data_IF_768213059982
#
_entry.id   IF_768213059982
#
_cell.length_a   1.000
_cell.length_b   1.000
_cell.length_c   1.000
_cell.angle_alpha   90.00
_cell.angle_beta   90.00
_cell.angle_gamma   90.00
#
_symmetry.space_group_name_H-M   'P 1'
#
loop_
_entity.id
_entity.type
_entity.pdbx_description
1 polymer ?
#
# COMPACT_ATOMS: atom_id res chain seq x y z
N UNK A 1 33.99 -25.47 19.30
CA UNK A 1 35.57 -25.30 19.18
C UNK A 1 36.54 -25.70 20.61
N UNK A 2 36.76 -26.40 20.91
CA UNK A 2 37.91 -26.86 21.64
C UNK A 2 39.08 -25.92 21.68
N UNK A 3 39.68 -25.29 22.63
CA UNK A 3 40.75 -24.08 22.54
C UNK A 3 41.79 -24.49 22.95
N UNK A 4 42.05 -25.49 24.08
CA UNK A 4 42.57 -26.38 24.42
C UNK A 4 43.89 -27.45 23.46
N UNK A 5 43.19 -27.97 22.37
CA UNK A 5 44.07 -28.79 21.53
C UNK A 5 44.64 -27.89 20.43
N UNK A 6 44.28 -26.55 20.30
CA UNK A 6 45.04 -25.81 19.37
C UNK A 6 46.14 -25.00 20.19
N UNK A 7 45.91 -24.73 21.20
CA UNK A 7 46.93 -24.46 22.22
C UNK A 7 48.54 -25.62 22.28
N UNK A 8 48.26 -26.84 22.41
CA UNK A 8 48.88 -27.61 22.31
C UNK A 8 49.53 -27.93 21.28
N UNK A 9 48.63 -28.29 20.13
CA UNK A 9 49.31 -28.36 19.15
C UNK A 9 50.72 -27.11 18.38
N UNK A 10 50.23 -26.04 18.77
CA UNK A 10 51.18 -24.74 18.86
C UNK A 10 52.45 -24.79 19.22
N UNK A 11 52.36 -25.46 20.60
CA UNK A 11 53.55 -25.55 21.39
C UNK A 11 54.48 -26.77 20.49
N UNK A 12 53.60 -28.12 20.12
CA UNK A 12 54.45 -29.19 19.70
C UNK A 12 55.22 -28.87 18.32
N UNK A 13 54.53 -27.32 17.69
CA UNK A 13 55.45 -27.39 16.24
C UNK A 13 56.69 -26.26 16.80
N UNK A 14 56.66 -25.96 18.29
CA UNK A 14 57.87 -24.68 18.56
C UNK A 14 57.14 -23.32 18.65
N UNK A 15 56.61 -23.12 18.31
CA UNK A 15 55.86 -21.62 18.37
C UNK A 15 55.19 -21.56 19.46
N UNK A 16 55.61 -20.79 20.55
CA UNK A 16 55.13 -20.70 21.96
C UNK A 16 53.93 -19.65 21.63
N UNK A 17 52.78 -19.81 22.33
CA UNK A 17 51.93 -18.63 22.23
C UNK A 17 51.98 -17.65 23.39
N UNK A 18 51.97 -16.51 22.14
CA UNK A 18 52.40 -15.22 23.03
C UNK A 18 51.36 -14.96 24.01
N UNK A 19 52.11 -15.35 25.33
CA UNK A 19 51.43 -14.94 26.38
C UNK A 19 50.93 -13.22 26.54
N UNK A 20 50.81 -13.20 25.63
CA UNK A 20 50.31 -11.37 25.52
C UNK A 20 48.86 -10.81 26.37
N UNK A 21 48.60 -9.73 27.04
CA UNK A 21 47.37 -9.35 27.55
C UNK A 21 46.22 -9.40 26.70
N UNK A 22 46.75 -9.20 25.46
CA UNK A 22 46.01 -8.85 24.39
C UNK A 22 44.99 -10.43 24.04
N UNK A 23 45.41 -11.28 24.57
CA UNK A 23 44.45 -12.93 24.30
C UNK A 23 43.65 -12.75 25.84
N UNK A 24 44.17 -12.24 26.82
CA UNK A 24 43.23 -12.15 28.27
C UNK A 24 42.10 -10.85 27.45
N UNK A 25 42.75 -10.25 27.16
CA UNK A 25 41.51 -8.75 26.76
C UNK A 25 40.60 -9.27 25.78
N UNK A 26 41.00 -10.24 25.27
CA UNK A 26 40.14 -10.28 23.86
C UNK A 26 39.00 -11.27 24.36
N UNK A 27 39.22 -12.43 25.49
CA UNK A 27 38.07 -13.65 25.99
C UNK A 27 37.35 -12.55 27.03
N UNK A 28 37.91 -11.91 27.92
CA UNK A 28 36.68 -11.02 28.70
C UNK A 28 36.04 -9.67 27.43
N UNK A 29 36.44 -9.44 26.63
CA UNK A 29 35.66 -8.29 25.84
C UNK A 29 34.60 -9.69 25.22
N UNK A 30 35.11 -10.77 24.80
CA UNK A 30 34.12 -12.02 24.57
C UNK A 30 32.93 -12.27 25.23
N UNK A 31 33.48 -12.44 26.55
CA UNK A 31 32.15 -12.91 27.88
C UNK A 31 31.39 -11.66 28.06
N UNK A 32 31.87 -10.37 27.92
CA UNK A 32 31.04 -9.06 28.09
C UNK A 32 29.99 -8.80 27.21
N UNK A 33 30.48 -9.18 25.52
CA UNK A 33 30.16 -9.45 24.40
C UNK A 33 28.86 -10.36 24.17
N UNK A 34 28.75 -11.71 24.97
CA UNK A 34 28.33 -12.67 25.27
C UNK A 34 27.28 -12.41 26.24
N UNK A 35 27.29 -11.83 27.31
CA UNK A 35 26.27 -11.05 28.40
C UNK A 35 25.41 -10.35 27.54
N UNK A 36 26.18 -9.39 26.80
CA UNK A 36 25.79 -8.70 26.20
C UNK A 36 24.00 -8.83 25.24
N UNK A 37 24.55 -9.75 24.69
CA UNK A 37 23.63 -10.32 23.35
C UNK A 37 22.59 -11.52 24.22
N UNK A 38 23.14 -11.65 25.44
CA UNK A 38 22.33 -12.52 26.17
C UNK A 38 20.82 -12.03 26.68
N UNK A 39 21.31 -10.68 27.28
CA UNK A 39 20.81 -9.60 27.49
C UNK A 39 19.57 -9.45 27.01
N UNK A 40 20.29 -8.74 25.52
CA UNK A 40 19.12 -8.02 24.14
C UNK A 40 18.32 -9.51 23.62
N UNK A 41 18.75 -10.41 23.70
CA UNK A 41 17.94 -11.54 23.25
C UNK A 41 16.56 -11.99 24.75
N UNK A 42 17.18 -11.67 25.63
CA UNK A 42 15.61 -11.58 27.08
C UNK A 42 15.06 -10.62 26.86
N UNK A 43 15.33 -9.36 26.74
CA UNK A 43 14.77 -8.15 26.60
C UNK A 43 13.73 -7.98 25.19
N UNK A 44 14.56 -8.65 24.24
CA UNK A 44 13.54 -8.75 22.79
C UNK A 44 12.41 -10.21 23.03
N UNK A 45 12.87 -11.04 23.93
CA UNK A 45 11.82 -12.37 23.95
C UNK A 45 11.14 -11.76 24.58
N UNK A 46 11.08 -11.26 26.24
CA UNK A 46 10.10 -10.65 26.62
C UNK A 46 8.74 -9.65 25.52
N UNK A 47 9.67 -8.47 24.67
CA UNK A 47 8.94 -7.64 23.99
C UNK A 47 8.04 -8.43 22.99
N UNK A 48 8.45 -9.36 22.46
CA UNK A 48 7.62 -10.37 21.28
C UNK A 48 6.54 -11.21 22.16
N UNK A 49 6.74 -11.67 23.41
CA UNK A 49 5.83 -12.29 24.82
C UNK A 49 4.38 -11.47 24.37
N UNK A 50 4.68 -9.86 25.23
CA UNK A 50 3.66 -8.85 25.40
C UNK A 50 3.28 -8.49 23.61
N UNK A 51 3.56 -8.61 23.05
CA UNK A 51 3.34 -8.14 21.45
C UNK A 51 2.68 -9.29 21.03
N UNK A 52 2.85 -11.07 21.30
CA UNK A 52 2.15 -11.90 20.95
C UNK A 52 0.78 -12.10 21.89
N UNK A 53 0.73 -11.73 23.33
CA UNK A 53 -0.70 -11.33 24.13
C UNK A 53 -1.46 -10.63 23.63
N UNK A 54 -1.36 -9.41 23.04
CA UNK A 54 -1.82 -7.95 22.70
C UNK A 54 -2.45 -8.89 21.23
N UNK A 55 -2.07 -9.51 20.38
CA UNK A 55 -2.40 -9.94 19.21
C UNK A 55 -3.67 -10.90 19.32
N UNK A 56 -3.37 -11.69 20.66
CA UNK A 56 -4.32 -12.74 20.98
C UNK A 56 -5.49 -12.55 21.63
N UNK A 57 -5.58 -11.16 22.45
CA UNK A 57 -6.80 -10.54 22.98
C UNK A 57 -7.23 -9.95 21.69
N UNK A 58 -6.58 -9.20 20.50
CA UNK A 58 -7.25 -8.43 19.08
C UNK A 58 -8.26 -9.65 18.65
N UNK A 59 -7.50 -11.03 18.52
CA UNK A 59 -8.30 -11.83 17.86
C UNK A 59 -9.48 -12.78 19.41
N UNK A 60 -8.88 -12.86 20.02
CA UNK A 60 -10.31 -13.04 21.12
C UNK A 60 -11.62 -11.74 20.85
N UNK A 61 -11.41 -10.54 20.83
CA UNK A 61 -12.31 -9.66 20.91
C UNK A 61 -13.12 -9.73 19.26
N UNK A 62 -11.79 -10.07 18.16
CA UNK A 62 -12.82 -9.79 16.94
C UNK A 62 -13.53 -11.15 16.99
N UNK A 63 -13.26 -12.28 17.24
CA UNK A 63 -13.92 -13.50 17.51
C UNK A 63 -15.07 -13.07 18.03
N UNK A 64 -15.25 -12.37 19.39
CA UNK A 64 -16.33 -12.04 20.37
C UNK A 64 -17.24 -11.48 19.46
N UNK A 65 -17.11 -10.01 18.86
CA UNK A 65 -17.52 -8.82 18.00
C UNK A 65 -17.86 -10.14 16.87
N UNK A 66 -17.30 -10.69 15.94
CA UNK A 66 -18.01 -11.53 14.74
C UNK A 66 -19.28 -13.01 15.34
N UNK A 67 -19.15 -13.19 16.57
CA UNK A 67 -20.28 -14.10 17.41
C UNK A 67 -21.83 -13.14 17.32
N UNK A 68 -21.29 -12.05 18.33
CA UNK A 68 -22.21 -11.05 18.52
C UNK A 68 -22.96 -10.98 17.26
N UNK A 69 -22.68 -9.84 15.62
CA UNK A 69 -23.18 -9.90 15.12
C UNK A 69 -23.79 -11.31 14.26
N UNK A 70 -23.20 -12.19 14.28
CA UNK A 70 -23.75 -13.20 14.14
C UNK A 70 -25.59 -13.54 14.58
N UNK A 71 -25.23 -13.15 15.83
CA UNK A 71 -26.15 -13.58 17.17
C UNK A 71 -27.29 -12.41 16.76
N UNK A 72 -26.90 -11.48 16.39
CA UNK A 72 -28.07 -10.05 15.93
C UNK A 72 -28.53 -10.38 15.01
N UNK A 73 -27.64 -10.65 14.13
CA UNK A 73 -28.35 -10.94 12.49
C UNK A 73 -29.16 -12.09 12.77
N UNK A 74 -28.86 -13.49 13.39
CA UNK A 74 -29.93 -14.12 13.74
C UNK A 74 -31.31 -13.80 14.45
N UNK A 75 -31.29 -12.95 15.39
CA UNK A 75 -32.30 -12.60 16.34
C UNK A 75 -32.89 -11.71 15.21
N UNK A 76 -32.22 -10.53 14.49
CA UNK A 76 -33.03 -9.74 13.68
C UNK A 76 -33.51 -10.41 12.18
N UNK A 77 -33.04 -11.39 11.77
CA UNK A 77 -33.42 -12.47 10.73
C UNK A 77 -33.99 -13.86 11.13
N UNK A 78 -34.44 -13.75 12.55
CA UNK A 78 -35.06 -14.60 13.83
C UNK A 78 -36.38 -14.96 12.93
N UNK A 79 -37.00 -16.34 12.67
CA UNK A 79 -37.53 -16.86 11.71
C UNK A 79 -38.25 -15.86 10.38
N UNK A 80 -37.38 -15.61 9.75
CA UNK A 80 -37.96 -14.64 8.69
C UNK A 80 -38.53 -15.42 7.22
N UNK A 81 -39.35 -16.07 7.75
CA UNK A 81 -40.51 -16.93 6.63
C UNK A 81 -39.87 -16.76 5.27
N UNK A 82 -40.06 -17.94 4.53
CA UNK A 82 -39.62 -18.35 2.96
C UNK A 82 -40.00 -17.42 2.26
N UNK A 83 -41.48 -16.34 2.36
CA UNK A 83 -41.65 -15.47 1.78
C UNK A 83 -40.59 -13.94 2.22
N UNK A 84 -40.40 -13.58 3.57
CA UNK A 84 -39.51 -12.53 3.88
C UNK A 84 -37.73 -12.78 2.76
N UNK A 85 -37.46 -13.75 3.11
CA UNK A 85 -36.49 -13.87 2.10
C UNK A 85 -36.40 -13.93 0.94
N UNK A 86 -37.54 -14.42 -0.21
CA UNK A 86 -38.11 -13.86 -1.29
C UNK A 86 -37.90 -12.59 -1.54
N UNK A 87 -38.89 -11.30 -0.29
CA UNK A 87 -38.97 -10.35 -0.78
C UNK A 87 -37.25 -9.64 -0.79
N UNK A 88 -37.08 -9.84 -0.04
CA UNK A 88 -35.34 -9.66 0.18
C UNK A 88 -34.97 -9.52 -1.43
N UNK A 89 -34.90 -10.39 -1.20
CA UNK A 89 -34.16 -11.21 -2.87
C UNK A 89 -34.60 -10.32 -3.74
N UNK A 90 -35.88 -10.21 -4.30
CA UNK A 90 -36.47 -9.42 -4.87
C UNK A 90 -36.16 -7.93 -5.41
N UNK A 91 -36.09 -7.19 -3.59
CA UNK A 91 -35.88 -6.28 -3.71
C UNK A 91 -34.23 -6.11 -3.95
N UNK A 92 -33.38 -6.77 -3.65
CA UNK A 92 -32.06 -6.80 -3.87
C UNK A 92 -31.74 -6.70 -5.38
N UNK A 93 -32.43 -7.55 -6.18
CA UNK A 93 -32.38 -7.40 -7.68
C UNK A 93 -32.71 -6.40 -8.45
N UNK A 94 -34.28 -5.59 -7.55
CA UNK A 94 -34.71 -4.71 -8.19
C UNK A 94 -33.64 -3.32 -8.16
N UNK A 95 -32.76 -3.15 -7.29
CA UNK A 95 -31.77 -2.09 -6.63
C UNK A 95 -30.86 -2.62 -7.64
N UNK A 96 -29.97 -3.72 -7.64
CA UNK A 96 -29.32 -4.25 -8.64
C UNK A 96 -29.91 -3.46 -9.67
N UNK A 97 -30.22 -3.64 -10.05
CA UNK A 97 -31.18 -3.02 -11.44
C UNK A 97 -31.16 -1.70 -11.78
N UNK A 98 -31.73 -0.83 -10.78
CA UNK A 98 -31.91 0.11 -10.54
C UNK A 98 -30.15 0.41 -10.89
N UNK A 99 -29.35 0.38 -10.14
CA UNK A 99 -28.40 0.52 -9.89
C UNK A 99 -26.97 0.66 -11.76
N UNK A 100 -27.61 -0.30 -12.13
CA UNK A 100 -26.72 -0.54 -13.43
C UNK A 100 -27.83 0.32 -14.87
N UNK A 101 -29.02 0.55 -14.58
CA UNK A 101 -29.68 1.39 -15.44
C UNK A 101 -28.92 2.78 -15.26
N UNK A 102 -28.81 3.50 -13.74
CA UNK A 102 -28.03 5.07 -13.29
C UNK A 102 -26.53 4.48 -13.92
N UNK A 103 -25.84 3.59 -14.22
CA UNK A 103 -24.32 3.13 -14.55
C UNK A 103 -24.71 3.46 -15.87
N UNK A 104 -25.54 2.50 -16.98
CA UNK A 104 -25.31 3.45 -18.02
C UNK A 104 -25.84 4.80 -18.69
N UNK A 105 -26.80 5.12 -17.42
CA UNK A 105 -27.33 6.51 -17.62
C UNK A 105 -25.97 7.93 -17.78
N UNK A 106 -25.13 7.44 -16.72
CA UNK A 106 -24.06 7.94 -16.31
C UNK A 106 -22.74 8.04 -17.55
N UNK A 107 -22.87 6.63 -17.77
CA UNK A 107 -21.77 6.11 -19.19
C UNK A 107 -22.65 7.01 -20.47
N UNK A 108 -23.44 6.88 -20.66
CA UNK A 108 -24.03 7.57 -21.78
C UNK A 108 -23.59 8.85 -21.83
N UNK A 109 -24.01 9.83 -20.63
CA UNK A 109 -23.88 11.25 -20.33
C UNK A 109 -22.35 11.61 -20.79
N UNK A 110 -21.51 10.68 -20.11
CA UNK A 110 -20.04 11.01 -19.70
C UNK A 110 -19.13 11.05 -21.31
N UNK A 111 -20.69 10.35 -22.78
CA UNK A 111 -19.72 9.82 -24.16
C UNK A 111 -20.01 11.12 -24.63
N UNK A 112 -21.56 11.63 -24.32
CA UNK A 112 -22.18 12.92 -24.83
C UNK A 112 -20.90 14.14 -24.52
N UNK A 113 -20.67 14.06 -23.36
CA UNK A 113 -20.00 15.25 -23.08
C UNK A 113 -18.53 15.12 -23.51
N UNK A 114 -17.84 14.17 -23.49
CA UNK A 114 -16.75 13.79 -24.48
C UNK A 114 -17.05 14.74 -25.81
N UNK A 115 -17.75 14.13 -26.56
CA UNK A 115 -18.01 14.70 -28.10
C UNK A 115 -18.59 16.16 -27.57
N UNK A 116 -19.45 16.47 -26.98
CA UNK A 116 -19.55 18.23 -27.24
C UNK A 116 -18.44 18.60 -26.47
N UNK A 117 -17.47 17.98 -26.17
CA UNK A 117 -16.03 18.69 -25.44
C UNK A 117 -15.00 19.05 -26.92
N UNK A 118 -15.27 17.76 -27.81
CA UNK A 118 -14.22 17.82 -28.72
C UNK A 118 -15.09 18.45 -30.12
N UNK A 119 -16.13 18.96 -30.07
CA UNK A 119 -16.83 19.96 -31.13
C UNK A 119 -16.10 20.70 -30.63
N UNK A 120 -16.24 21.94 -29.44
CA UNK A 120 -16.10 23.03 -28.99
C UNK A 120 -14.92 23.30 -28.83
N UNK A 121 -13.56 22.66 -28.84
CA UNK A 121 -12.37 22.20 -29.33
C UNK A 121 -11.93 22.59 -30.43
N UNK A 122 -12.73 21.55 -31.18
CA UNK A 122 -12.54 21.58 -33.00
C UNK A 122 -13.11 23.14 -33.27
N UNK A 123 -13.89 23.81 -32.82
CA UNK A 123 -14.33 24.91 -33.26
C UNK A 123 -13.23 25.95 -32.58
N UNK A 124 -12.90 25.59 -31.30
CA UNK A 124 -11.88 27.19 -30.91
C UNK A 124 -10.79 26.87 -32.00
N UNK A 125 -10.21 25.50 -32.14
CA UNK A 125 -9.10 25.53 -33.15
C UNK A 125 -9.21 26.24 -34.47
N UNK A 126 -10.27 26.13 -34.91
CA UNK A 126 -10.70 26.45 -36.44
C UNK A 126 -11.01 28.18 -35.94
N UNK A 127 -11.50 28.27 -35.42
CA UNK A 127 -11.79 29.96 -34.52
C UNK A 127 -10.29 30.54 -34.84
N UNK A 128 -9.29 29.83 -34.55
CA UNK A 128 -7.83 30.24 -33.83
C UNK A 128 -7.27 30.45 -35.29
N UNK A 129 -7.17 29.29 -36.01
CA UNK A 129 -6.47 29.45 -37.39
C UNK A 129 -7.25 30.42 -38.30
N UNK A 130 -8.54 30.58 -38.35
CA UNK A 130 -9.17 32.20 -38.85
C UNK A 130 -8.34 33.00 -38.68
N UNK A 131 -7.98 33.44 -37.22
CA UNK A 131 -7.50 34.82 -36.42
C UNK A 131 -5.83 34.42 -37.33
N UNK A 132 -5.63 33.51 -36.84
CA UNK A 132 -3.91 33.32 -37.50
C UNK A 132 -3.75 33.79 -38.92
N UNK A 133 -4.61 33.23 -39.91
CA UNK A 133 -4.34 33.30 -41.48
C UNK A 133 -5.05 35.00 -41.62
N UNK A 134 -5.97 35.35 -41.04
CA UNK A 134 -6.24 36.96 -40.98
C UNK A 134 -4.91 37.65 -40.55
N UNK A 135 -4.31 37.95 -39.66
CA UNK A 135 -3.13 38.36 -38.87
C UNK A 135 -2.25 37.90 -40.27
N UNK A 136 -1.67 37.06 -40.73
CA UNK A 136 -0.85 36.92 -41.77
C UNK A 136 -0.98 37.59 -43.08
N UNK A 137 -1.87 37.60 -43.08
CA UNK A 137 -2.53 38.19 -44.16
C UNK A 137 -2.07 39.93 -44.38
N UNK A 138 -2.91 40.51 -43.10
CA UNK A 138 -2.77 42.15 -42.81
C UNK A 138 -1.38 42.07 -42.20
N UNK A 139 -0.33 41.38 -42.21
CA UNK A 139 1.28 41.38 -42.21
C UNK A 139 1.98 41.65 -43.17
N UNK A 140 1.39 40.67 -43.99
CA UNK A 140 1.83 40.15 -45.62
C UNK A 140 1.45 41.62 -46.64
N UNK A 141 0.46 42.40 -46.13
CA UNK A 141 -0.39 43.53 -46.67
C UNK A 141 0.62 44.97 -46.70
N UNK A 142 0.84 45.21 -45.24
CA UNK A 142 1.49 46.36 -45.15
C UNK A 142 3.08 46.21 -45.34
N UNK A 143 3.48 44.70 -44.95
CA UNK A 143 5.15 45.06 -45.60
C UNK A 143 5.05 45.35 -46.74
N UNK A 144 3.96 44.85 -48.01
CA UNK A 144 3.68 44.92 -49.17
C UNK A 144 4.12 46.58 -49.35
N UNK A 145 2.98 47.05 -48.57
CA UNK A 145 3.10 48.45 -48.56
C UNK A 145 4.00 49.24 -47.68
N UNK A 146 4.52 49.23 -47.29
CA UNK A 146 5.72 49.54 -46.83
C UNK A 146 7.23 49.11 -47.87
N UNK A 147 7.23 48.67 -48.29
CA UNK A 147 8.08 48.28 -49.49
C UNK A 147 7.80 48.85 -50.81
N UNK A 148 6.82 49.58 -51.05
CA UNK A 148 6.19 51.07 -51.87
C UNK A 148 6.43 51.93 -51.58
N UNK A 149 6.33 52.14 -50.99
CA UNK A 149 6.96 53.68 -50.57
C UNK A 149 8.40 53.90 -50.15
#
# INVERSE_FOLDING_TARGET
LDLTDVSHELEVMGIKPAKSAWMGASIRNRSRLAAAIDKQNRETMETFKHARTEIEEVRKEQRINRDKRRRHKAEKTGDSSLAQKRDIALRNKEKKYKILREQKERAKHRREEKVLKQKLEAERAQQKQRKNTTINRTRKQKEKDRIAE
#
